data_IF_154525750647
#
_entry.id   IF_154525750647
#
_cell.length_a   1.000
_cell.length_b   1.000
_cell.length_c   1.000
_cell.angle_alpha   90.00
_cell.angle_beta   90.00
_cell.angle_gamma   90.00
#
_symmetry.space_group_name_H-M   'P 1'
#
loop_
_entity.id
_entity.type
_entity.pdbx_description
1 polymer ?
#
# COMPACT_ATOMS: atom_id res chain seq x y z
N UNK A 1 1.35 2.31 -8.81
CA UNK A 1 0.83 1.57 -9.63
C UNK A 1 -0.27 0.52 -9.23
N UNK A 2 -1.40 0.79 -10.58
CA UNK A 2 -3.04 -0.05 -10.01
C UNK A 2 -2.43 -1.71 -10.66
N UNK A 3 -2.45 -2.37 -9.96
CA UNK A 3 -2.46 -4.12 -10.47
C UNK A 3 -3.93 -4.68 -10.49
N UNK A 4 -4.79 -5.20 -11.47
CA UNK A 4 -5.81 -6.03 -11.01
C UNK A 4 -5.80 -7.36 -10.05
N UNK A 5 -6.55 -7.87 -9.57
CA UNK A 5 -6.56 -9.27 -8.73
C UNK A 5 -5.64 -10.37 -8.97
N UNK A 6 -5.92 -10.40 -10.34
CA UNK A 6 -5.73 -11.59 -11.14
C UNK A 6 -4.23 -11.59 -11.56
N UNK A 7 -3.72 -10.32 -11.39
CA UNK A 7 -2.29 -9.85 -12.05
C UNK A 7 -1.63 -9.96 -10.29
N UNK A 8 -2.41 -9.62 -9.36
CA UNK A 8 -1.73 -9.80 -8.41
C UNK A 8 -1.31 -11.30 -7.87
N UNK A 9 -2.32 -12.08 -8.03
CA UNK A 9 -2.17 -13.44 -7.76
C UNK A 9 -1.04 -14.29 -8.81
N UNK A 10 -1.17 -14.12 -9.90
CA UNK A 10 -0.05 -14.83 -10.58
C UNK A 10 1.38 -14.06 -10.61
N UNK A 11 1.58 -12.71 -9.57
CA UNK A 11 3.14 -11.80 -9.26
C UNK A 11 3.21 -12.85 -7.63
N UNK A 12 2.31 -13.55 -6.73
CA UNK A 12 2.31 -14.38 -5.88
C UNK A 12 2.92 -15.39 -6.06
N UNK A 13 2.16 -16.02 -7.12
CA UNK A 13 2.45 -17.67 -7.42
C UNK A 13 3.96 -17.61 -8.40
N UNK A 14 4.36 -16.26 -9.10
CA UNK A 14 5.78 -16.18 -9.66
C UNK A 14 5.16 -16.39 -11.26
N UNK A 15 3.69 -17.12 -11.97
CA UNK A 15 3.74 -16.88 -13.09
C UNK A 15 3.39 -15.79 -13.60
N UNK A 16 3.50 -14.69 -13.39
CA UNK A 16 3.75 -13.05 -13.66
C UNK A 16 4.71 -12.38 -12.99
N UNK A 17 5.80 -12.45 -13.79
CA UNK A 17 7.38 -11.80 -13.76
C UNK A 17 7.48 -10.42 -14.59
N UNK A 18 6.50 -10.11 -14.80
CA UNK A 18 6.73 -8.76 -16.05
C UNK A 18 5.04 -7.92 -15.88
N UNK A 19 5.16 -6.61 -16.63
CA UNK A 19 4.14 -6.40 -16.88
C UNK A 19 4.31 -4.82 -18.10
N UNK A 20 3.14 -4.60 -18.34
CA UNK A 20 3.54 -3.31 -19.47
C UNK A 20 2.37 -1.78 -19.36
N UNK A 21 3.00 -0.55 -19.49
CA UNK A 21 2.46 -0.08 -19.33
C UNK A 21 1.95 1.34 -20.59
N UNK A 22 1.99 2.14 -20.49
CA UNK A 22 1.55 3.10 -21.34
C UNK A 22 1.88 4.38 -21.28
N UNK A 23 2.59 4.91 -20.72
CA UNK A 23 2.73 6.38 -20.15
C UNK A 23 3.48 7.43 -20.57
N UNK A 24 3.01 9.06 -20.39
CA UNK A 24 4.23 9.92 -21.01
C UNK A 24 5.51 9.85 -20.28
N UNK A 25 5.41 9.81 -19.22
CA UNK A 25 6.74 9.58 -18.31
C UNK A 25 6.59 8.33 -17.37
N UNK A 26 7.63 7.28 -16.98
CA UNK A 26 7.89 6.00 -16.16
C UNK A 26 7.54 6.69 -15.04
N UNK A 27 6.10 6.24 -14.39
CA UNK A 27 5.45 6.55 -13.00
C UNK A 27 6.24 5.30 -11.91
N UNK A 28 7.41 4.28 -12.03
CA UNK A 28 7.83 3.66 -11.43
C UNK A 28 9.61 3.91 -11.87
N UNK A 29 9.96 3.25 -10.73
CA UNK A 29 11.20 3.10 -11.24
C UNK A 29 12.46 1.50 -10.95
N UNK A 30 13.60 1.24 -11.65
CA UNK A 30 14.16 -0.16 -11.43
C UNK A 30 14.91 0.08 -9.70
N UNK A 31 14.83 -0.67 -8.92
CA UNK A 31 15.08 -0.68 -7.50
C UNK A 31 13.76 -0.10 -6.96
N UNK A 32 12.88 0.30 -7.42
CA UNK A 32 11.85 0.92 -6.71
C UNK A 32 10.92 -0.16 -6.05
N UNK A 33 10.29 0.19 -4.54
CA UNK A 33 9.47 -0.96 -4.43
C UNK A 33 7.99 -0.77 -4.08
N UNK A 34 6.89 -1.63 -4.35
CA UNK A 34 5.68 -0.83 -4.10
C UNK A 34 4.81 -1.81 -3.44
N UNK A 35 3.89 -1.26 -2.09
CA UNK A 35 3.10 -2.52 -1.40
C UNK A 35 2.03 -2.40 -1.91
N UNK A 36 1.67 -3.54 -1.76
CA UNK A 36 0.50 -4.12 -2.52
C UNK A 36 -0.69 -4.51 -1.60
N UNK A 37 -1.76 -5.29 -1.69
CA UNK A 37 -2.10 -6.77 -1.02
C UNK A 37 -1.53 -8.32 -0.71
N UNK A 38 -1.01 -8.36 -1.60
CA UNK A 38 0.47 -9.46 -1.59
C UNK A 38 1.31 -9.72 -0.63
N UNK A 39 2.10 -7.86 -0.51
CA UNK A 39 3.02 -7.64 0.20
C UNK A 39 3.74 -6.86 -0.96
N UNK A 40 4.65 -7.21 -0.82
CA UNK A 40 5.85 -6.04 -1.43
C UNK A 40 6.50 -6.16 -2.75
N UNK A 41 5.58 -5.56 -3.98
CA UNK A 41 6.28 -6.26 -5.34
C UNK A 41 7.50 -5.46 -5.33
N UNK A 42 8.91 -5.38 -5.88
CA UNK A 42 10.12 -4.81 -6.31
C UNK A 42 9.83 -4.54 -7.41
N UNK A 43 10.27 -3.86 -8.46
CA UNK A 43 10.32 -3.04 -9.92
C UNK A 43 12.46 -3.11 -9.96
N UNK A 44 12.13 -4.55 -11.32
CA UNK A 44 13.62 -5.10 -11.33
C UNK A 44 14.26 -4.11 -12.21
N UNK A 45 13.61 -4.01 -13.74
CA UNK A 45 13.83 -3.06 -14.73
C UNK A 45 12.47 -2.22 -15.18
N UNK A 46 12.83 -0.81 -15.54
CA UNK A 46 11.80 -0.48 -16.54
C UNK A 46 12.42 0.22 -17.69
N UNK A 47 12.21 0.28 -19.01
CA UNK A 47 12.62 -0.22 -19.85
C UNK A 47 11.41 0.68 -20.62
N UNK A 48 12.14 1.62 -21.35
CA UNK A 48 10.76 1.93 -22.69
C UNK A 48 11.03 0.84 -24.02
N UNK A 49 10.09 0.22 -24.22
CA UNK A 49 10.06 -0.48 -25.64
C UNK A 49 9.20 0.27 -26.58
N UNK A 50 9.43 -0.75 -28.16
CA UNK A 50 8.36 -0.31 -29.06
C UNK A 50 7.30 -1.13 -29.87
N UNK A 51 7.92 -2.22 -29.09
CA UNK A 51 7.19 -3.92 -29.69
C UNK A 51 7.18 -4.73 -27.90
N UNK A 52 6.52 -5.72 -27.78
CA UNK A 52 6.52 -6.52 -27.62
C UNK A 52 6.53 -8.00 -28.12
N UNK A 53 6.88 -9.10 -27.30
CA UNK A 53 6.88 -10.38 -28.08
C UNK A 53 5.37 -11.33 -27.37
N UNK A 54 4.80 -12.20 -27.66
CA UNK A 54 3.99 -12.88 -27.43
C UNK A 54 4.43 -13.93 -25.75
N UNK A 55 6.15 -14.20 -26.09
CA UNK A 55 5.99 -14.54 -24.68
C UNK A 55 6.32 -13.54 -23.61
N UNK A 56 6.43 -12.55 -23.86
CA UNK A 56 6.44 -11.42 -22.70
C UNK A 56 5.32 -11.15 -22.63
N UNK A 57 4.20 -11.31 -23.50
CA UNK A 57 3.05 -10.91 -23.31
C UNK A 57 2.15 -11.96 -22.23
N UNK A 58 2.84 -12.77 -22.60
CA UNK A 58 2.42 -14.17 -21.56
C UNK A 58 3.12 -14.09 -20.16
N UNK A 59 4.20 -13.93 -20.23
CA UNK A 59 4.77 -13.11 -18.67
C UNK A 59 3.96 -12.27 -17.79
N UNK A 60 3.34 -11.19 -19.09
CA UNK A 60 2.46 -10.46 -18.23
C UNK A 60 1.17 -10.75 -18.17
N UNK A 61 0.58 -11.83 -18.05
CA UNK A 61 -0.83 -12.35 -18.30
C UNK A 61 -1.82 -12.12 -18.94
N UNK A 62 -1.17 -12.23 -20.09
CA UNK A 62 -1.89 -11.78 -21.22
C UNK A 62 -1.56 -13.11 -22.21
N UNK A 63 -2.82 -13.08 -22.78
CA UNK A 63 -2.89 -14.49 -23.88
C UNK A 63 -2.05 -13.80 -25.21
N UNK A 64 -1.51 -12.94 -25.67
CA UNK A 64 -1.02 -12.30 -26.74
C UNK A 64 -0.58 -11.03 -26.89
N UNK A 65 0.60 -11.11 -27.69
CA UNK A 65 0.78 -9.61 -28.15
C UNK A 65 -0.33 -8.50 -28.25
N UNK A 66 -0.80 -9.07 -28.97
CA UNK A 66 -1.94 -7.87 -29.69
C UNK A 66 -3.40 -7.67 -28.51
N UNK A 67 -3.69 -8.57 -27.84
CA UNK A 67 -4.07 -8.09 -26.57
C UNK A 67 -3.44 -6.95 -25.54
N UNK A 68 -2.52 -7.49 -25.39
CA UNK A 68 -1.76 -6.16 -24.51
C UNK A 68 -1.66 -4.95 -25.45
N UNK A 69 -1.95 -4.86 -26.70
CA UNK A 69 -1.70 -3.48 -27.47
C UNK A 69 -3.17 -2.91 -27.79
N UNK A 70 -3.94 -3.98 -28.17
CA UNK A 70 -5.30 -3.20 -27.53
C UNK A 70 -5.40 -2.96 -26.47
N UNK A 71 -5.09 -3.34 -25.65
CA UNK A 71 -5.54 -2.88 -24.18
C UNK A 71 -4.90 -1.36 -23.92
N UNK A 72 -4.22 -1.12 -24.75
CA UNK A 72 -3.41 0.60 -24.43
C UNK A 72 -3.71 1.18 -25.82
N UNK A 73 -4.58 0.79 -26.81
CA UNK A 73 -4.64 1.40 -27.89
C UNK A 73 -4.89 3.06 -27.54
N UNK A 74 -6.11 3.29 -27.01
CA UNK A 74 -6.43 4.43 -26.01
C UNK A 74 -5.89 5.34 -25.14
N UNK A 75 -4.66 4.75 -24.89
CA UNK A 75 -3.91 5.09 -23.98
C UNK A 75 -2.41 6.46 -24.89
N UNK A 76 -2.34 7.38 -24.52
CA UNK A 76 -1.03 8.47 -24.71
C UNK A 76 0.32 7.84 -24.38
N UNK A 77 1.72 7.83 -24.62
CA UNK A 77 2.67 7.81 -24.23
C UNK A 77 3.42 6.48 -24.71
N UNK A 78 4.38 6.40 -24.48
CA UNK A 78 5.75 5.51 -24.47
C UNK A 78 5.11 4.46 -24.04
N UNK A 79 5.16 3.03 -24.49
CA UNK A 79 5.57 1.60 -24.03
C UNK A 79 6.16 1.30 -23.15
N UNK A 80 6.25 1.08 -21.52
CA UNK A 80 7.11 0.50 -20.68
C UNK A 80 6.83 -0.72 -20.21
N UNK A 81 7.96 -1.72 -20.50
CA UNK A 81 8.11 -3.16 -19.92
C UNK A 81 8.61 -2.54 -18.52
N UNK A 82 8.42 -3.49 -17.83
CA UNK A 82 8.14 -3.58 -16.25
C UNK A 82 8.70 -4.77 -15.62
N UNK A 83 9.91 -5.02 -15.65
CA UNK A 83 9.87 -6.73 -14.90
C UNK A 83 10.16 -6.07 -13.32
N UNK A 84 9.62 -7.54 -12.81
CA UNK A 84 8.76 -7.22 -11.08
C UNK A 84 9.09 -8.75 -10.85
N UNK A 85 9.07 -8.51 -9.34
CA UNK A 85 9.04 -9.94 -8.53
C UNK A 85 8.39 -9.73 -6.98
N UNK A 86 7.86 -10.56 -6.39
CA UNK A 86 7.31 -10.35 -5.15
C UNK A 86 8.81 -10.35 -4.32
N UNK A 87 8.60 -9.02 -3.60
CA UNK A 87 9.66 -9.40 -2.45
C UNK A 87 9.86 -9.57 -1.49
N UNK A 88 8.49 -9.97 -0.79
CA UNK A 88 8.31 -10.67 0.26
C UNK A 88 7.03 -9.87 1.07
N UNK A 89 6.71 -10.47 2.05
CA UNK A 89 5.49 -9.65 3.10
C UNK A 89 5.41 -8.13 3.28
N UNK A 90 4.31 -7.30 3.59
CA UNK A 90 4.46 -6.29 4.04
C UNK A 90 4.99 -6.13 5.36
N UNK A 91 5.83 -5.50 5.59
CA UNK A 91 6.76 -5.41 7.00
C UNK A 91 5.73 -4.58 8.13
N UNK A 92 4.91 -4.12 7.70
CA UNK A 92 3.53 -3.71 8.74
C UNK A 92 2.95 -4.85 8.91
N UNK A 93 2.59 -5.53 8.14
CA UNK A 93 1.86 -6.41 8.76
C UNK A 93 2.61 -7.44 10.04
N UNK A 94 4.11 -8.15 9.64
CA UNK A 94 4.29 -8.31 11.41
C UNK A 94 4.68 -6.99 12.31
N UNK A 95 4.96 -5.84 11.92
CA UNK A 95 4.53 -4.65 12.87
C UNK A 95 3.56 -4.65 13.92
N UNK A 96 2.56 -5.04 13.26
CA UNK A 96 0.38 -5.13 13.84
C UNK A 96 0.89 -6.47 14.40
N UNK A 97 1.42 -7.26 14.33
CA UNK A 97 1.45 -8.05 15.44
C UNK A 97 2.32 -8.43 16.44
N UNK A 98 3.57 -7.31 16.49
CA UNK A 98 4.52 -7.35 17.42
C UNK A 98 3.91 -6.40 18.41
N UNK A 99 4.52 -7.01 19.65
CA UNK A 99 3.40 -5.95 21.11
C UNK A 99 3.98 -4.86 21.08
N UNK A 100 3.91 -3.23 21.69
CA UNK A 100 4.33 -1.95 21.62
C UNK A 100 5.70 -2.34 22.44
N UNK A 101 6.55 -1.72 22.30
CA UNK A 101 7.89 -1.83 23.41
C UNK A 101 8.52 0.06 23.43
N UNK A 102 8.93 0.75 24.31
CA UNK A 102 9.63 1.31 25.15
C UNK A 102 10.40 2.64 23.44
N UNK A 103 10.63 2.23 22.63
CA UNK A 103 10.77 2.94 21.07
C UNK A 103 9.86 3.33 20.90
N UNK A 104 8.48 2.44 20.51
CA UNK A 104 7.24 3.21 19.81
C UNK A 104 6.58 3.99 20.89
N UNK A 105 6.90 4.04 21.89
CA UNK A 105 5.95 4.70 22.90
C UNK A 105 6.79 5.92 23.21
N UNK A 106 8.27 6.23 23.15
CA UNK A 106 8.98 7.43 22.72
C UNK A 106 8.64 8.04 21.20
N UNK A 107 8.52 7.17 20.09
CA UNK A 107 8.47 7.76 19.07
C UNK A 107 6.72 8.23 18.93
N UNK A 108 5.91 7.57 19.84
CA UNK A 108 4.49 8.28 19.24
C UNK A 108 4.26 9.60 20.24
N UNK A 109 4.96 9.51 21.57
CA UNK A 109 5.34 10.91 22.30
C UNK A 109 6.06 11.93 21.73
N UNK A 110 6.53 11.88 20.71
CA UNK A 110 7.65 12.87 19.99
C UNK A 110 6.34 13.34 18.72
N UNK A 111 5.62 12.78 18.46
CA UNK A 111 4.57 12.96 17.35
C UNK A 111 3.86 13.63 18.17
N UNK A 112 3.20 14.53 19.06
CA UNK A 112 2.51 14.97 19.75
C UNK A 112 1.05 14.53 20.28
N UNK A 113 0.52 15.36 21.19
CA UNK A 113 -1.13 14.66 21.34
C UNK A 113 -1.86 14.28 20.83
N UNK A 114 -1.95 14.57 19.33
CA UNK A 114 -2.94 13.90 17.98
C UNK A 114 -3.04 12.67 18.32
N UNK A 115 -1.49 12.02 18.24
CA UNK A 115 -1.35 10.87 17.82
C UNK A 115 -2.23 9.48 18.65
N UNK A 116 -2.61 10.05 19.93
CA UNK A 116 -3.25 9.12 21.31
C UNK A 116 -4.70 9.75 20.88
N UNK A 117 -5.44 10.99 20.52
CA UNK A 117 -6.53 11.28 20.32
C UNK A 117 -6.92 10.41 18.97
N UNK A 118 -5.95 10.29 17.91
CA UNK A 118 -6.40 9.74 16.63
C UNK A 118 -6.68 8.23 16.80
N UNK A 119 -6.10 7.51 17.34
CA UNK A 119 -5.81 5.91 17.94
C UNK A 119 -7.34 5.76 18.84
N UNK A 120 -7.58 7.07 19.74
CA UNK A 120 -8.35 6.58 20.45
C UNK A 120 -9.83 6.46 19.16
N UNK A 121 -9.85 7.96 18.69
CA UNK A 121 -10.76 8.32 17.57
C UNK A 121 -11.11 6.87 16.50
N UNK A 122 -10.02 6.29 16.20
CA UNK A 122 -10.41 4.72 15.27
C UNK A 122 -10.50 3.58 16.47
N UNK A 123 -10.37 3.35 17.52
CA UNK A 123 -10.70 2.60 18.76
C UNK A 123 -12.01 2.42 18.37
N UNK A 124 -12.82 3.54 18.62
CA UNK A 124 -14.24 3.91 19.29
C UNK A 124 -15.02 3.80 17.79
N UNK A 125 -14.23 4.37 16.45
CA UNK A 125 -15.27 4.16 15.44
C UNK A 125 -14.48 3.31 14.27
N UNK A 126 -14.40 2.10 14.25
CA UNK A 126 -14.00 1.11 13.72
C UNK A 126 -14.71 1.25 12.07
N UNK A 127 -14.54 1.12 10.82
CA UNK A 127 -14.59 1.49 9.75
C UNK A 127 -15.58 2.78 9.44
N UNK A 128 -15.35 3.26 10.10
CA UNK A 128 -15.82 4.47 9.94
C UNK A 128 -15.32 5.28 8.39
N UNK A 129 -15.57 5.97 7.37
CA UNK A 129 -14.82 6.54 6.67
C UNK A 129 -14.00 7.49 7.13
N UNK A 130 -12.55 8.05 6.68
CA UNK A 130 -11.79 9.04 6.68
C UNK A 130 -12.12 10.64 6.66
N UNK A 131 -13.31 10.67 5.20
CA UNK A 131 -14.15 12.02 5.17
C UNK A 131 -14.95 12.78 6.85
N UNK A 132 -15.68 11.39 7.45
CA UNK A 132 -16.86 11.48 8.80
C UNK A 132 -15.85 11.65 10.40
N UNK A 133 -14.69 10.81 9.69
CA UNK A 133 -13.94 11.22 11.34
C UNK A 133 -13.06 12.70 10.83
N UNK A 134 -12.46 12.70 9.95
CA UNK A 134 -12.10 14.05 10.07
C UNK A 134 -13.04 14.66 10.10
N UNK A 135 -14.41 15.04 9.35
CA UNK A 135 -15.43 15.92 9.86
C UNK A 135 -15.79 16.01 11.57
N UNK A 136 -15.38 15.38 12.32
CA UNK A 136 -15.47 15.31 13.80
C UNK A 136 -14.50 15.90 14.57
N UNK A 137 -13.96 16.01 13.39
CA UNK A 137 -11.88 17.13 14.18
C UNK A 137 -12.49 18.00 13.96
N UNK A 138 -12.84 18.55 12.89
CA UNK A 138 -13.64 20.00 12.75
C UNK A 138 -11.90 20.41 11.46
N UNK A 139 -11.46 19.41 10.83
CA UNK A 139 -10.59 19.14 9.67
C UNK A 139 -10.45 18.45 8.58
N UNK A 140 -9.74 18.82 7.82
CA UNK A 140 -9.83 18.67 6.30
C UNK A 140 -9.72 16.98 6.16
N UNK A 141 -10.32 16.19 5.27
CA UNK A 141 -9.46 14.83 5.07
C UNK A 141 -8.78 14.30 4.86
N UNK A 142 -7.74 15.42 3.57
CA UNK A 142 -6.61 15.48 3.45
C UNK A 142 -5.28 15.29 4.27
N UNK A 143 -5.54 15.97 5.08
CA UNK A 143 -4.77 16.12 6.70
C UNK A 143 -4.58 15.04 7.35
N UNK A 144 -5.99 14.62 7.78
CA UNK A 144 -6.04 13.68 8.53
C UNK A 144 -5.89 12.30 8.21
N UNK A 145 -5.62 11.41 6.44
CA UNK A 145 -5.21 10.50 6.17
C UNK A 145 -4.11 10.82 5.95
N UNK A 146 -2.96 11.77 6.24
CA UNK A 146 -1.62 11.68 6.52
C UNK A 146 -1.33 11.48 7.48
N UNK A 147 -2.01 11.33 8.82
CA UNK A 147 -1.40 11.59 9.91
C UNK A 147 -1.84 10.38 10.15
N UNK A 148 -3.09 9.63 9.88
CA UNK A 148 -3.15 7.99 10.18
C UNK A 148 -2.69 6.92 9.79
N UNK A 149 -1.45 7.89 7.94
CA UNK A 149 -0.20 6.75 7.22
C UNK A 149 0.50 6.88 8.03
N UNK A 150 0.78 7.70 9.11
CA UNK A 150 2.34 7.90 10.03
C UNK A 150 2.00 6.64 11.25
N UNK A 151 0.92 6.64 11.77
CA UNK A 151 0.01 5.73 12.63
C UNK A 151 0.45 4.26 12.21
N UNK A 152 0.09 3.80 10.70
CA UNK A 152 -0.11 2.57 10.36
C UNK A 152 1.18 2.58 9.84
N UNK A 153 2.24 3.42 9.70
CA UNK A 153 3.70 2.80 9.05
C UNK A 153 4.49 2.89 10.62
N UNK A 154 4.23 2.68 11.89
CA UNK A 154 4.34 2.44 13.07
C UNK A 154 3.53 0.93 13.23
N UNK A 155 2.67 0.53 12.31
CA UNK A 155 1.61 -1.12 12.78
C UNK A 155 0.97 -0.46 13.66
N UNK A 156 0.38 0.37 13.99
CA UNK A 156 -0.84 0.87 15.12
C UNK A 156 -2.56 0.90 14.18
N UNK A 157 -2.13 1.11 13.14
CA UNK A 157 -3.44 0.78 12.45
C UNK A 157 -3.21 0.52 11.49
N UNK A 158 -4.99 -0.12 10.92
CA UNK A 158 -4.78 -0.89 9.65
C UNK A 158 -5.83 -0.14 8.74
N UNK A 159 -5.89 -0.33 7.37
CA UNK A 159 -7.27 -0.16 6.40
C UNK A 159 -8.21 -1.36 6.48
N UNK A 160 -9.09 -0.93 6.25
CA UNK A 160 -10.52 -1.68 5.99
C UNK A 160 -10.81 -1.58 4.57
N UNK A 161 -11.79 -2.41 4.05
CA UNK A 161 -12.53 -1.60 2.60
C UNK A 161 -12.93 -0.31 2.47
N UNK A 162 -13.54 -0.31 4.04
CA UNK A 162 -14.30 1.19 4.50
C UNK A 162 -13.21 1.47 6.31
N UNK A 163 -12.72 2.63 6.19
CA UNK A 163 -12.20 2.99 7.32
C UNK A 163 -11.04 2.38 7.38
N UNK A 164 -10.52 2.63 8.75
CA UNK A 164 -9.31 1.90 9.70
C UNK A 164 -10.20 1.42 10.78
N UNK A 165 -9.38 0.38 11.45
CA UNK A 165 -9.03 0.10 12.52
C UNK A 165 -7.97 0.13 13.64
N UNK A 166 -7.93 -0.07 14.59
CA UNK A 166 -6.64 -0.14 15.21
C UNK A 166 -6.15 -2.06 14.82
N UNK A 167 -5.01 -2.26 14.81
CA UNK A 167 -3.80 -3.23 15.12
C UNK A 167 -3.85 -4.04 16.45
N UNK A 168 -3.71 -5.04 16.60
CA UNK A 168 -3.54 -5.82 17.91
C UNK A 168 -2.03 -4.98 18.53
N UNK A 169 -1.46 -4.49 17.80
CA UNK A 169 -0.46 -3.56 18.24
C UNK A 169 -0.62 -1.98 18.66
N UNK A 170 -2.14 -1.81 18.08
CA UNK A 170 -2.11 -0.32 18.41
C UNK A 170 -3.12 -0.52 20.02
N UNK A 171 -4.02 -1.68 19.50
CA UNK A 171 -4.91 -1.57 21.03
C UNK A 171 -4.07 -2.42 22.31
N UNK A 172 -2.58 -2.68 21.89
CA UNK A 172 -1.71 -2.79 23.16
C UNK A 172 -1.25 -1.71 23.52
N UNK A 173 -1.10 -0.88 22.49
CA UNK A 173 -0.36 0.38 22.64
C UNK A 173 -1.43 1.47 24.12
N UNK A 174 -2.75 1.21 23.13
CA UNK A 174 -3.60 2.28 23.67
C UNK A 174 -3.96 1.63 25.14
N UNK A 175 -4.08 0.25 25.45
CA UNK A 175 -4.23 0.34 26.72
C UNK A 175 -2.83 0.22 27.81
N UNK A 176 -1.55 -0.01 27.40
CA UNK A 176 -0.47 0.56 28.07
C UNK A 176 -0.78 2.28 28.65
N UNK A 177 -0.78 2.68 27.23
CA UNK A 177 -0.80 4.42 27.25
C UNK A 177 -2.41 4.79 28.01
N UNK A 178 -2.99 3.89 28.83
CA UNK A 178 -4.05 4.60 29.71
C UNK A 178 -3.54 4.59 31.34
N UNK A 179 -3.50 5.84 31.75
CA UNK A 179 -2.60 5.93 32.98
C UNK A 179 -3.28 5.10 34.49
N UNK A 180 -2.65 4.55 35.03
CA UNK A 180 -3.35 3.68 36.31
C UNK A 180 -4.03 4.26 37.03
N UNK A 181 -5.16 4.05 37.29
CA UNK A 181 -6.28 4.39 38.10
C UNK A 181 -5.55 4.28 39.16
#
# INVERSE_FOLDING_TARGET
MLFKASQLSGIADGSIDLTFRRWPAPRVRAGSQQRTAIGVIAFDAVDRVDDLSDEEARRAGWASRDAVIRQFARRTGDLYRIELHLAGPDPRAVLRETAPDEALHARVGRMGPWAIEYLRLIADNPGVRAPDLAAGLGMETKPFKMRVRRLKELGLTESLQIGYRLSPRGEAFLRAARPSK
#
